data_IF_253396700649
#
_entry.id   IF_253396700649
#
_cell.length_a   1.000
_cell.length_b   1.000
_cell.length_c   1.000
_cell.angle_alpha   90.00
_cell.angle_beta   90.00
_cell.angle_gamma   90.00
#
_symmetry.space_group_name_H-M   'P 1'
#
loop_
_entity.id
_entity.type
_entity.pdbx_description
1 polymer ?
#
# COMPACT_ATOMS: atom_id res chain seq x y z
N UNK A 1 -6.25 22.18 -8.48
CA UNK A 1 -6.48 21.83 -6.71
C UNK A 1 -4.84 22.20 -5.99
N UNK A 2 -4.64 22.89 -5.39
CA UNK A 2 -3.41 23.52 -4.27
C UNK A 2 -3.26 22.43 -3.69
N UNK A 3 -2.29 21.66 -3.56
CA UNK A 3 -1.52 20.64 -2.31
C UNK A 3 -1.07 21.92 -1.00
N UNK A 4 -1.84 21.67 -0.04
CA UNK A 4 -1.10 22.60 1.21
C UNK A 4 0.31 21.49 1.76
N UNK A 5 0.39 20.58 1.64
CA UNK A 5 1.46 20.05 2.56
C UNK A 5 1.96 19.04 1.07
N UNK A 6 3.30 19.19 1.11
CA UNK A 6 4.59 18.60 0.52
C UNK A 6 4.16 16.96 1.07
N UNK A 7 4.24 16.16 0.06
CA UNK A 7 4.27 14.67 0.78
C UNK A 7 6.18 14.29 0.88
N UNK A 8 6.50 13.71 1.51
CA UNK A 8 7.77 12.53 1.44
C UNK A 8 7.96 11.72 1.36
N UNK A 9 6.62 11.14 0.81
CA UNK A 9 6.90 9.43 0.95
C UNK A 9 5.92 9.46 -0.61
N UNK A 10 6.54 7.98 -1.28
CA UNK A 10 6.15 7.52 -2.60
C UNK A 10 5.72 6.22 -1.96
N UNK A 11 4.45 5.38 -2.11
CA UNK A 11 3.86 3.94 -1.63
C UNK A 11 4.18 3.22 -2.69
N UNK A 12 4.76 2.06 -2.84
CA UNK A 12 4.20 1.44 -3.92
C UNK A 12 3.65 0.15 -3.56
N UNK A 13 2.06 -0.33 -4.21
CA UNK A 13 1.73 -1.38 -3.70
C UNK A 13 1.72 -2.49 -4.94
N UNK A 14 2.00 -3.43 -4.26
CA UNK A 14 1.54 -4.54 -5.73
C UNK A 14 1.48 -5.98 -5.36
N UNK A 15 0.70 -6.70 -6.00
CA UNK A 15 0.25 -8.15 -5.96
C UNK A 15 0.73 -9.27 -5.90
N UNK A 16 1.17 -10.02 -4.98
CA UNK A 16 2.08 -10.54 -4.52
C UNK A 16 1.87 -12.23 -5.01
N UNK A 17 0.53 -12.51 -4.79
CA UNK A 17 -0.20 -13.68 -4.48
C UNK A 17 -1.72 -13.72 -4.24
N UNK A 18 -2.09 -14.53 -5.18
CA UNK A 18 -3.61 -14.95 -4.95
C UNK A 18 -4.04 -15.02 -6.33
N UNK A 19 -5.34 -15.44 -6.57
CA UNK A 19 -6.07 -15.39 -7.84
C UNK A 19 -6.78 -14.64 -8.25
N UNK A 20 -7.58 -13.66 -9.04
CA UNK A 20 -8.38 -13.15 -9.82
C UNK A 20 -9.38 -13.08 -9.84
N UNK A 21 -9.82 -14.32 -10.04
CA UNK A 21 -11.19 -15.06 -9.87
C UNK A 21 -11.92 -15.10 -8.55
N UNK A 22 -11.21 -14.45 -7.25
CA UNK A 22 -11.80 -14.70 -6.40
C UNK A 22 -12.00 -13.02 -5.84
N UNK A 23 -11.16 -12.02 -6.25
CA UNK A 23 -10.49 -10.76 -6.31
C UNK A 23 -12.01 -9.68 -7.14
N UNK A 24 -13.15 -9.24 -6.39
CA UNK A 24 -14.02 -8.32 -6.71
C UNK A 24 -13.17 -7.49 -8.13
N UNK A 25 -12.79 -7.02 -7.92
CA UNK A 25 -11.70 -6.03 -8.97
C UNK A 25 -10.83 -6.70 -10.10
N UNK A 26 -10.48 -8.53 -9.92
CA UNK A 26 -9.88 -8.70 -11.03
C UNK A 26 -8.06 -9.10 -10.70
N UNK A 27 -7.85 -7.74 -9.47
CA UNK A 27 -6.49 -7.94 -9.32
C UNK A 27 -5.61 -9.30 -9.88
N UNK A 28 -4.12 -9.33 -10.19
CA UNK A 28 -3.84 -10.41 -10.77
C UNK A 28 -2.04 -10.19 -10.20
N UNK A 29 -1.40 -10.96 -9.74
CA UNK A 29 0.06 -11.20 -9.44
C UNK A 29 0.70 -9.94 -10.82
N UNK A 30 1.13 -9.02 -10.37
CA UNK A 30 2.26 -8.19 -10.84
C UNK A 30 1.84 -7.11 -10.94
N UNK A 31 0.11 -6.90 -10.57
CA UNK A 31 -0.52 -5.58 -10.65
C UNK A 31 0.33 -4.98 -10.00
N UNK A 32 0.70 -3.42 -10.35
CA UNK A 32 0.85 -2.17 -8.92
C UNK A 32 0.30 -1.11 -9.48
N UNK A 33 0.31 -0.56 -7.94
CA UNK A 33 -0.15 0.79 -7.96
C UNK A 33 0.42 1.94 -6.93
N UNK A 34 0.47 2.75 -6.85
CA UNK A 34 1.84 3.84 -6.50
C UNK A 34 0.65 4.82 -6.54
N UNK A 35 0.91 5.38 -5.10
CA UNK A 35 0.24 6.69 -4.37
C UNK A 35 1.65 7.59 -3.66
N UNK A 36 0.79 8.86 -3.55
CA UNK A 36 1.63 9.93 -2.37
C UNK A 36 0.53 9.72 -1.61
N UNK A 37 -0.45 10.98 -2.21
CA UNK A 37 -1.22 10.90 -0.42
C UNK A 37 -2.88 11.19 -1.24
N UNK A 38 -3.14 10.36 -2.08
CA UNK A 38 -4.17 9.97 -2.70
C UNK A 38 -4.60 8.45 -3.12
N UNK A 39 -5.86 8.05 -3.17
CA UNK A 39 -6.21 6.60 -3.61
C UNK A 39 -5.23 6.38 -4.78
N UNK A 40 -4.99 5.28 -4.97
CA UNK A 40 -4.36 4.78 -6.29
C UNK A 40 -5.37 4.35 -7.48
N UNK A 41 -5.43 5.08 -8.52
CA UNK A 41 -6.05 4.92 -9.37
C UNK A 41 -6.79 3.38 -9.97
N UNK A 42 -8.23 3.16 -9.35
CA UNK A 42 -8.66 1.79 -9.34
C UNK A 42 -8.05 0.63 -8.05
N UNK A 43 -7.98 1.05 -7.43
CA UNK A 43 -7.38 0.55 -6.36
C UNK A 43 -8.85 -0.13 -5.51
N UNK A 44 -8.48 -0.90 -4.37
CA UNK A 44 -9.75 -1.88 -4.27
C UNK A 44 -10.28 -0.65 -2.85
N UNK A 45 -11.51 -0.18 -2.90
CA UNK A 45 -11.74 0.71 -1.65
C UNK A 45 -11.80 0.58 -0.47
N UNK A 46 -11.85 -1.23 -0.02
CA UNK A 46 -12.27 -2.32 1.22
C UNK A 46 -10.85 -1.91 1.14
N UNK A 47 -9.57 -2.38 0.41
CA UNK A 47 -8.49 -2.79 1.22
C UNK A 47 -8.04 -1.37 1.68
N UNK A 48 -8.08 0.06 1.11
CA UNK A 48 -7.69 0.81 1.04
C UNK A 48 -7.71 1.40 2.73
N UNK A 49 -8.55 1.06 3.46
CA UNK A 49 -8.20 1.35 5.28
C UNK A 49 -7.27 1.19 5.59
N UNK A 50 -6.73 -0.49 5.29
CA UNK A 50 -5.78 -1.19 5.59
C UNK A 50 -4.43 -0.48 4.96
N UNK A 51 -4.20 0.10 4.16
CA UNK A 51 -3.21 1.07 3.03
C UNK A 51 -3.17 2.31 3.89
N UNK A 52 -4.28 3.07 4.18
CA UNK A 52 -4.12 4.11 4.29
C UNK A 52 -3.63 3.92 6.49
N UNK A 53 -3.93 2.97 6.77
CA UNK A 53 -2.91 2.60 8.26
C UNK A 53 -1.64 2.44 8.31
N UNK A 54 -1.36 2.16 7.40
CA UNK A 54 0.15 1.23 6.89
C UNK A 54 0.89 2.63 6.29
N UNK A 55 0.33 3.75 5.41
CA UNK A 55 1.06 4.30 5.23
C UNK A 55 1.14 6.09 6.01
N UNK A 56 0.12 5.89 7.06
CA UNK A 56 0.27 6.95 8.14
C UNK A 56 1.51 6.22 9.03
N UNK A 57 1.51 4.96 9.42
CA UNK A 57 2.79 4.67 10.37
C UNK A 57 4.17 5.32 9.49
N UNK A 58 4.16 5.27 8.43
CA UNK A 58 5.28 5.76 8.38
C UNK A 58 5.46 7.20 7.91
N UNK A 59 4.22 7.79 7.47
CA UNK A 59 4.37 9.62 7.52
C UNK A 59 4.54 9.90 8.88
N UNK A 60 4.35 9.11 10.00
CA UNK A 60 4.33 9.90 11.52
C UNK A 60 5.43 9.33 11.87
N UNK A 61 6.67 8.91 10.79
CA UNK A 61 7.76 8.42 11.58
C UNK A 61 8.17 7.16 12.15
N UNK A 62 7.02 6.13 11.97
CA UNK A 62 7.55 4.82 12.41
C UNK A 62 7.69 3.92 11.28
N UNK A 63 7.80 2.70 11.81
CA UNK A 63 8.09 1.40 11.20
C UNK A 63 7.41 0.71 10.77
N UNK A 64 7.67 -0.41 9.69
CA UNK A 64 6.63 -1.46 9.42
C UNK A 64 7.08 -2.49 10.59
N UNK A 65 8.43 -2.48 11.24
CA UNK A 65 8.64 -3.19 11.97
C UNK A 65 7.78 -3.51 13.18
N UNK A 66 6.89 -2.44 13.43
CA UNK A 66 5.98 -2.48 14.86
C UNK A 66 5.04 -3.22 14.32
N UNK A 67 4.64 -3.55 12.98
CA UNK A 67 3.63 -4.78 12.39
C UNK A 67 4.15 -5.40 12.39
N UNK A 68 4.98 -5.97 12.39
CA UNK A 68 5.51 -7.48 12.22
C UNK A 68 6.64 -8.06 10.95
N UNK A 69 6.99 -6.93 10.22
CA UNK A 69 8.01 -6.74 9.20
C UNK A 69 9.36 -6.82 9.50
N UNK A 70 9.96 -7.75 8.96
CA UNK A 70 11.32 -7.73 9.16
C UNK A 70 12.28 -6.14 8.34
N UNK A 71 11.21 -5.07 7.94
CA UNK A 71 11.66 -4.28 7.20
C UNK A 71 11.11 -3.34 7.53
N UNK A 72 12.10 -2.08 7.28
CA UNK A 72 11.36 -1.13 8.13
C UNK A 72 10.13 -0.50 7.44
N UNK A 73 10.64 -0.10 5.93
CA UNK A 73 9.24 0.39 5.06
C UNK A 73 9.06 -0.33 4.53
N UNK A 74 8.82 -1.93 4.11
CA UNK A 74 8.19 -3.30 3.43
C UNK A 74 7.27 -3.72 3.96
N UNK A 75 6.01 -4.38 3.76
CA UNK A 75 5.71 -5.11 4.45
C UNK A 75 4.60 -5.55 3.61
N UNK A 76 3.71 -6.90 3.82
CA UNK A 76 3.13 -8.01 3.21
C UNK A 76 1.82 -7.60 3.99
N UNK A 77 0.98 -7.62 3.34
CA UNK A 77 -0.69 -8.24 4.01
C UNK A 77 -1.58 -8.40 2.90
N UNK A 78 -2.63 -8.72 3.70
CA UNK A 78 -4.14 -9.58 2.74
C UNK A 78 -4.79 -8.24 2.21
N UNK A 79 -5.47 -8.49 1.17
CA UNK A 79 -6.63 -7.42 1.08
C UNK A 79 -7.72 -7.95 2.47
N UNK A 80 -8.87 -6.72 2.43
CA UNK A 80 -9.61 -7.16 3.28
C UNK A 80 -10.84 -8.12 3.38
N UNK A 81 -10.52 -9.07 2.27
CA UNK A 81 -11.19 -9.99 2.41
C UNK A 81 -10.46 -10.86 2.14
N UNK A 82 -9.55 -11.28 2.18
CA UNK A 82 -8.10 -12.14 2.68
C UNK A 82 -7.86 -13.11 1.48
N UNK A 83 -8.45 -12.56 -0.08
CA UNK A 83 -8.17 -13.25 -1.18
C UNK A 83 -7.01 -12.86 -2.19
N UNK A 84 -6.45 -12.35 -1.70
CA UNK A 84 -5.28 -11.78 -2.55
C UNK A 84 -3.81 -10.76 -1.37
N UNK A 85 -2.87 -11.54 -1.61
CA UNK A 85 -1.58 -10.75 -0.80
C UNK A 85 -1.15 -9.64 -1.49
N UNK A 86 -0.87 -8.85 -0.78
CA UNK A 86 0.05 -7.08 -0.99
C UNK A 86 1.22 -6.97 -0.82
N UNK A 87 2.16 -6.22 -1.53
CA UNK A 87 3.61 -6.00 -0.67
C UNK A 87 3.41 -4.38 -1.06
N UNK A 88 3.80 -3.65 -0.26
CA UNK A 88 3.90 -2.33 0.12
C UNK A 88 5.36 -1.89 0.28
N UNK A 89 5.81 -1.06 -0.18
CA UNK A 89 7.09 -0.48 -0.01
C UNK A 89 7.32 1.17 -0.15
N UNK A 90 7.63 1.59 1.51
CA UNK A 90 7.34 2.91 1.64
C UNK A 90 8.49 3.62 0.85
N UNK A 91 8.29 4.66 -0.34
CA UNK A 91 9.96 5.15 -0.06
C UNK A 91 9.74 6.77 -0.08
N UNK A 92 10.81 7.40 0.09
CA UNK A 92 11.26 8.79 0.37
C UNK A 92 11.39 9.53 -1.16
N UNK A 93 10.69 10.25 -1.64
CA UNK A 93 10.65 11.16 -2.81
C UNK A 93 11.77 12.23 -2.82
N UNK A 94 12.16 12.53 -1.47
CA UNK A 94 13.88 13.60 -2.16
C UNK A 94 14.75 13.37 -1.58
N UNK A 95 15.53 12.72 -1.90
CA UNK A 95 16.93 12.34 -1.35
C UNK A 95 18.00 12.20 -2.44
#
# INVERSE_FOLDING_TARGET
MQKWIVEDWEFIIKVIEGEAKHCRLGFEKGDVFTCQYEVPTGFCPKTMATVHTLCEIVRCGGSFKLRGSDKEYEIDFPCADGCIYFHLVARPINQ
#
